data_IF_943065472074
#
_entry.id   IF_943065472074
#
_cell.length_a   1.000
_cell.length_b   1.000
_cell.length_c   1.000
_cell.angle_alpha   90.00
_cell.angle_beta   90.00
_cell.angle_gamma   90.00
#
_symmetry.space_group_name_H-M   'P 1'
#
loop_
_entity.id
_entity.type
_entity.pdbx_description
1 polymer ?
#
# COMPACT_ATOMS: atom_id res chain seq x y z
N UNK A 1 -12.22 12.57 -17.50
CA UNK A 1 -10.95 11.44 -17.47
C UNK A 1 -10.37 10.16 -16.59
N UNK A 2 -10.56 9.17 -16.69
CA UNK A 2 -9.91 8.24 -15.24
C UNK A 2 -8.34 8.31 -15.27
N UNK A 3 -7.52 8.01 -13.90
CA UNK A 3 -6.87 8.71 -13.56
C UNK A 3 -6.27 6.72 -13.75
N UNK A 4 -5.28 6.68 -14.22
CA UNK A 4 -4.24 5.78 -14.66
C UNK A 4 -3.00 5.36 -13.17
N UNK A 5 -3.02 4.21 -12.90
CA UNK A 5 -1.85 4.60 -11.61
C UNK A 5 -0.99 3.05 -11.89
N UNK A 6 -0.14 2.91 -11.22
CA UNK A 6 1.08 1.87 -11.21
C UNK A 6 1.23 0.79 -10.14
N UNK A 7 0.77 -0.45 -10.15
CA UNK A 7 1.31 -1.09 -9.00
C UNK A 7 2.79 -1.54 -8.82
N UNK A 8 3.33 -1.21 -7.58
CA UNK A 8 4.28 -0.64 -6.66
C UNK A 8 5.18 -1.77 -7.09
N UNK A 9 4.79 -3.11 -7.15
CA UNK A 9 4.78 -4.87 -7.20
C UNK A 9 5.87 -5.02 -8.51
N UNK A 10 5.57 -4.06 -9.60
CA UNK A 10 6.16 -4.25 -11.27
C UNK A 10 7.93 -4.28 -11.03
N UNK A 11 8.19 -3.46 -9.59
CA UNK A 11 9.88 -3.09 -9.25
C UNK A 11 10.28 -3.54 -8.47
N UNK A 12 9.51 -4.57 -7.94
CA UNK A 12 9.77 -5.07 -6.52
C UNK A 12 8.83 -5.84 -5.31
N UNK A 13 9.86 -6.48 -4.59
CA UNK A 13 8.54 -7.89 -4.22
C UNK A 13 8.15 -6.85 -2.77
N UNK A 14 8.54 -6.05 -2.38
CA UNK A 14 8.43 -5.26 -1.40
C UNK A 14 8.07 -4.44 -1.41
N UNK A 15 7.79 -2.98 -0.31
CA UNK A 15 7.66 -1.52 -0.68
C UNK A 15 7.98 -0.97 1.03
N UNK A 16 9.48 -0.58 1.36
CA UNK A 16 10.24 0.14 2.01
C UNK A 16 10.85 1.37 1.54
N UNK A 17 12.04 1.94 2.35
CA UNK A 17 12.89 3.16 1.89
C UNK A 17 13.31 2.99 0.86
N UNK A 18 13.93 1.98 0.44
CA UNK A 18 14.71 1.62 -1.08
C UNK A 18 13.64 2.05 -2.21
N UNK A 19 12.54 1.78 -2.37
CA UNK A 19 11.46 2.01 -3.01
C UNK A 19 10.83 3.64 -2.98
N UNK A 20 11.01 4.51 -2.01
CA UNK A 20 10.86 5.86 -2.77
C UNK A 20 11.17 6.49 -3.57
N UNK A 21 12.15 6.16 -4.42
CA UNK A 21 12.46 6.67 -5.72
C UNK A 21 10.97 6.14 -6.93
N UNK A 22 10.17 5.37 -6.46
CA UNK A 22 8.80 4.75 -7.12
C UNK A 22 8.04 6.02 -7.19
N UNK A 23 8.27 7.49 -6.72
CA UNK A 23 7.36 8.65 -6.76
C UNK A 23 7.63 9.23 -7.84
N UNK A 24 9.14 9.27 -7.86
CA UNK A 24 9.69 10.21 -8.96
C UNK A 24 9.56 9.40 -10.25
N UNK A 25 9.87 8.15 -9.99
CA UNK A 25 9.81 7.06 -11.26
C UNK A 25 8.64 6.92 -12.41
N UNK A 26 7.36 6.52 -11.55
CA UNK A 26 5.78 5.94 -11.69
C UNK A 26 4.99 7.56 -12.72
N UNK A 27 5.74 9.05 -11.58
CA UNK A 27 5.28 10.32 -12.56
C UNK A 27 6.19 10.61 -13.61
N UNK A 28 7.24 10.30 -13.88
CA UNK A 28 7.81 9.94 -15.55
C UNK A 28 7.37 9.49 -16.25
N UNK A 29 7.27 8.48 -15.75
CA UNK A 29 6.39 7.42 -17.05
C UNK A 29 4.70 7.93 -17.16
N UNK A 30 4.36 8.89 -16.68
CA UNK A 30 3.25 9.77 -17.26
C UNK A 30 2.08 8.92 -16.38
N UNK A 31 1.95 7.86 -15.39
CA UNK A 31 1.12 7.13 -14.18
C UNK A 31 0.37 9.09 -13.08
N UNK A 32 -0.89 8.41 -12.96
CA UNK A 32 -1.63 9.86 -12.08
C UNK A 32 -1.31 9.03 -10.71
N UNK A 33 -0.70 7.94 -10.44
CA UNK A 33 -0.92 7.31 -9.41
C UNK A 33 0.07 6.21 -8.68
N UNK A 34 0.56 5.39 -7.44
CA UNK A 34 0.84 4.28 -7.27
C UNK A 34 -0.23 3.89 -6.30
N UNK A 35 -0.32 2.16 -6.51
CA UNK A 35 -1.03 1.67 -5.72
C UNK A 35 0.53 0.27 -4.97
N UNK A 36 0.35 0.57 -3.58
CA UNK A 36 0.74 -0.21 -2.35
C UNK A 36 0.55 -1.23 -1.68
N UNK A 37 0.15 -2.10 -1.53
CA UNK A 37 -0.32 -3.39 -1.20
C UNK A 37 0.15 -3.12 0.23
N UNK A 38 -0.41 -3.18 1.20
CA UNK A 38 -0.68 -2.99 2.37
C UNK A 38 -0.31 -4.10 2.86
N UNK A 39 0.25 -6.15 2.99
CA UNK A 39 0.89 -6.61 3.66
C UNK A 39 1.22 -6.23 4.97
N UNK A 40 1.02 -7.55 5.81
CA UNK A 40 1.49 -7.51 7.44
C UNK A 40 3.24 -6.93 7.00
N UNK A 41 3.93 -7.65 6.02
CA UNK A 41 5.26 -7.21 6.17
C UNK A 41 5.08 -5.48 5.87
N UNK A 42 4.68 -4.94 5.00
CA UNK A 42 4.60 -3.72 4.38
C UNK A 42 4.28 -2.51 5.11
N UNK A 43 3.24 -3.31 5.98
CA UNK A 43 2.63 -1.99 6.76
C UNK A 43 3.47 -2.05 8.25
N UNK A 44 4.57 -2.61 8.48
CA UNK A 44 5.51 -2.66 9.77
C UNK A 44 6.66 -1.95 9.21
N UNK A 45 7.37 -1.77 7.08
CA UNK A 45 8.32 -1.27 7.45
C UNK A 45 8.29 -0.08 6.05
N UNK A 46 7.06 0.57 5.91
CA UNK A 46 6.19 1.58 5.22
C UNK A 46 6.76 2.73 6.00
N UNK A 47 7.87 3.92 5.21
CA UNK A 47 8.45 4.89 5.71
C UNK A 47 7.64 6.08 5.30
N UNK A 48 6.01 6.09 6.12
CA UNK A 48 5.02 6.85 5.87
C UNK A 48 5.28 7.96 5.63
N UNK A 49 6.02 8.57 6.38
CA UNK A 49 6.20 10.57 6.58
C UNK A 49 6.92 10.93 5.16
N UNK A 50 7.87 9.92 4.63
CA UNK A 50 8.79 10.41 3.64
C UNK A 50 7.99 10.05 2.21
N UNK A 51 7.21 8.85 2.10
CA UNK A 51 6.25 8.72 1.32
C UNK A 51 5.79 9.70 1.61
N UNK A 52 5.05 10.05 2.29
CA UNK A 52 3.88 11.39 2.17
C UNK A 52 4.57 12.92 1.42
N UNK A 53 5.86 13.05 1.95
CA UNK A 53 6.80 14.03 1.54
C UNK A 53 7.15 13.78 -0.09
N UNK A 54 7.40 12.74 -0.67
CA UNK A 54 7.64 12.54 -1.84
C UNK A 54 6.48 12.50 -2.84
N UNK A 55 5.11 11.77 -2.56
CA UNK A 55 4.29 11.55 -3.26
C UNK A 55 4.10 13.45 -3.57
N UNK A 56 3.68 14.06 -2.48
CA UNK A 56 3.85 15.41 -2.21
C UNK A 56 4.99 16.63 -3.31
N UNK A 57 5.98 16.25 -3.04
CA UNK A 57 7.12 16.96 -4.32
C UNK A 57 6.36 16.39 -5.90
N UNK A 58 6.32 15.38 -6.28
CA UNK A 58 6.02 14.74 -7.32
C UNK A 58 4.49 14.88 -7.45
N UNK A 59 3.62 15.48 -7.00
CA UNK A 59 2.14 15.36 -7.08
C UNK A 59 1.67 14.02 -7.63
N UNK A 60 2.26 13.24 -7.21
CA UNK A 60 1.71 11.51 -7.52
C UNK A 60 0.54 11.47 -6.55
N UNK A 61 -0.60 10.79 -6.92
CA UNK A 61 -1.50 10.40 -6.17
C UNK A 61 -1.01 8.72 -6.00
N UNK A 62 -1.46 8.37 -4.55
CA UNK A 62 -1.44 7.32 -3.78
C UNK A 62 -2.91 6.33 -3.57
N UNK A 63 -2.35 5.20 -3.93
CA UNK A 63 -4.06 4.22 -3.16
C UNK A 63 -2.79 2.86 -2.86
N UNK A 64 -4.19 2.29 -1.73
CA UNK A 64 -3.61 1.15 -1.02
C UNK A 64 -4.94 0.03 -1.47
N UNK A 65 -4.08 -1.22 -1.29
CA UNK A 65 -4.77 -2.25 -1.13
C UNK A 65 -4.72 -3.44 0.07
N UNK A 66 -5.57 -4.05 0.20
CA UNK A 66 -4.79 -5.10 1.34
C UNK A 66 -5.53 -6.82 1.03
N UNK A 67 -4.61 -7.58 0.90
CA UNK A 67 -4.99 -9.03 0.93
C UNK A 67 -4.90 -9.94 2.52
N UNK A 68 -6.17 -9.92 2.09
CA UNK A 68 -6.23 -11.28 3.50
C UNK A 68 -5.48 -13.16 3.53
N UNK A 69 -4.62 -12.76 4.52
CA UNK A 69 -4.25 -14.42 4.18
C UNK A 69 -5.22 -15.81 4.84
N UNK A 70 -5.36 -16.83 5.05
CA UNK A 70 -5.95 -17.63 5.61
C UNK A 70 -6.33 -17.80 7.10
N UNK A 71 -5.64 -16.90 8.18
CA UNK A 71 -5.73 -16.52 9.26
C UNK A 71 -6.21 -15.10 8.97
N UNK A 72 -6.57 -14.40 8.36
CA UNK A 72 -6.81 -13.24 8.16
C UNK A 72 -8.35 -13.10 7.38
N UNK A 73 -9.16 -14.57 7.49
CA UNK A 73 -10.39 -14.52 6.37
C UNK A 73 -11.25 -14.02 6.90
N UNK A 74 -11.82 -12.92 6.25
CA UNK A 74 -13.20 -12.16 7.62
C UNK A 74 -14.66 -13.44 7.12
N UNK A 75 -14.57 -13.88 5.81
CA UNK A 75 -15.51 -14.25 5.14
C UNK A 75 -15.97 -15.96 5.84
N UNK A 76 -15.11 -16.40 7.05
CA UNK A 76 -15.12 -17.73 7.98
C UNK A 76 -15.80 -17.68 8.71
N UNK A 77 -16.74 -18.88 9.48
CA UNK A 77 -17.25 -18.55 10.66
C UNK A 77 -16.50 -18.64 11.78
N UNK A 78 -15.20 -18.66 11.81
CA UNK A 78 -13.88 -18.72 12.88
C UNK A 78 -13.87 -16.96 13.30
N UNK A 79 -14.43 -17.59 14.53
CA UNK A 79 -14.26 -15.77 14.96
C UNK A 79 -13.04 -14.98 15.39
N UNK A 80 -12.24 -15.76 15.63
CA UNK A 80 -10.63 -15.52 15.70
C UNK A 80 -10.03 -15.11 14.55
N UNK A 81 -10.09 -15.89 13.56
CA UNK A 81 -9.94 -15.17 12.17
C UNK A 81 -10.62 -13.89 11.72
N UNK A 82 -11.76 -14.04 11.64
CA UNK A 82 -12.98 -12.77 11.70
C UNK A 82 -11.95 -11.36 12.22
N UNK A 83 -11.48 -11.57 13.70
CA UNK A 83 -11.15 -10.59 14.32
C UNK A 83 -9.71 -10.25 13.74
N UNK A 84 -9.19 -11.53 13.75
CA UNK A 84 -7.31 -10.73 12.89
C UNK A 84 -7.44 -10.18 11.59
N UNK A 85 -8.50 -10.30 10.91
CA UNK A 85 -8.77 -9.65 9.56
C UNK A 85 -9.48 -8.05 9.72
N UNK A 86 -10.06 -8.18 10.64
CA UNK A 86 -10.77 -6.82 11.41
C UNK A 86 -9.26 -6.35 11.40
N UNK A 87 -8.65 -6.40 12.43
CA UNK A 87 -7.91 -5.64 13.11
C UNK A 87 -6.50 -5.25 11.88
N UNK A 88 -6.66 -6.23 11.18
CA UNK A 88 -5.01 -5.83 9.98
C UNK A 88 -5.81 -4.57 9.14
N UNK A 89 -7.46 -4.59 8.78
CA UNK A 89 -7.80 -4.01 7.73
C UNK A 89 -8.03 -2.15 8.75
N UNK A 90 -7.63 -2.36 9.92
CA UNK A 90 -8.18 -0.90 10.59
C UNK A 90 -6.62 -0.55 11.14
N UNK A 91 -5.79 -1.27 10.64
CA UNK A 91 -4.09 -0.78 10.39
C UNK A 91 -4.09 -0.48 9.29
N UNK A 92 -4.52 -0.69 8.26
CA UNK A 92 -4.43 -0.35 6.93
C UNK A 92 -5.17 1.23 6.85
N UNK A 93 -6.16 1.48 7.93
CA UNK A 93 -7.31 2.28 7.46
C UNK A 93 -6.46 3.46 8.10
N UNK A 94 -5.91 3.27 9.41
CA UNK A 94 -5.16 4.50 10.47
C UNK A 94 -3.69 4.78 9.85
N UNK A 95 -3.40 4.10 9.24
CA UNK A 95 -1.70 4.08 9.20
C UNK A 95 -0.97 5.07 8.23
N UNK A 96 -2.00 5.69 7.22
CA UNK A 96 -1.76 6.43 5.95
C UNK A 96 -2.71 7.98 5.96
#
# INVERSE_FOLDING_TARGET
MAKCGAWCLLWGSTFDRKYLYLAEHVKDLGFDGIEIPLTTQILTSLPIRELKERLSETGLAATFCAGLGPSQNVATNDKRKQRQGIEHLKKCVVSF
#
